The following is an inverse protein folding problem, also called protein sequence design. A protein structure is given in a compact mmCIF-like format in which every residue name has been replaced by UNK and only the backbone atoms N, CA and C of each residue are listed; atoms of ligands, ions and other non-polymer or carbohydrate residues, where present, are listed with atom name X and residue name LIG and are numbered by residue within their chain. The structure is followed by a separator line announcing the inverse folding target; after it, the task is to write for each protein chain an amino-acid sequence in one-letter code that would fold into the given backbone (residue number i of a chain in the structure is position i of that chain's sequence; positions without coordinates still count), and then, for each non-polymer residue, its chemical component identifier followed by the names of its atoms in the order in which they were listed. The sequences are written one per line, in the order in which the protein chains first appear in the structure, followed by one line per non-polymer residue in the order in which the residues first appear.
data_IF_703973607582
#
_entry.id   IF_703973607582
#
_cell.length_a   1.000
_cell.length_b   1.000
_cell.length_c   1.000
_cell.angle_alpha   90.00
_cell.angle_beta   90.00
_cell.angle_gamma   90.00
#
_symmetry.space_group_name_H-M   'P 1'
#
loop_
_entity.id
_entity.type
_entity.pdbx_description
1 polymer ?
#
# COMPACT_ATOMS: atom_id res chain seq x y z
N UNK A 1 -1.26 -2.76 18.09
CA UNK A 1 -2.11 -3.16 17.57
C UNK A 1 -2.28 -3.42 16.45
N UNK A 2 -2.59 -4.43 15.53
CA UNK A 2 -2.32 -4.77 14.02
C UNK A 2 -3.02 -3.73 13.12
N UNK A 3 -2.51 -3.44 11.85
CA UNK A 3 -3.28 -2.68 10.91
C UNK A 3 -4.51 -3.35 10.55
N UNK A 4 -5.32 -3.54 10.53
CA UNK A 4 -6.50 -3.73 9.64
C UNK A 4 -7.04 -2.80 8.54
N UNK A 5 -7.40 -3.24 7.11
CA UNK A 5 -8.22 -2.26 6.75
C UNK A 5 -8.93 -0.99 7.28
N UNK A 6 -9.64 -1.28 8.53
CA UNK A 6 -10.25 -0.70 9.55
C UNK A 6 -9.40 0.87 10.08
N UNK A 7 -8.40 0.60 10.18
CA UNK A 7 -7.27 1.16 11.31
C UNK A 7 -6.00 2.09 9.97
N UNK A 8 -6.29 1.98 8.96
CA UNK A 8 -5.71 2.72 7.42
C UNK A 8 -6.99 4.25 7.51
N UNK A 9 -8.19 4.12 7.73
CA UNK A 9 -9.06 4.59 7.69
C UNK A 9 -8.91 6.24 8.61
N UNK A 10 -7.78 5.84 9.87
CA UNK A 10 -8.20 6.73 10.62
C UNK A 10 -7.08 7.46 10.82
N UNK A 11 -5.92 7.46 9.95
CA UNK A 11 -4.45 7.76 10.12
C UNK A 11 -4.45 8.75 8.48
N UNK A 12 -5.64 9.19 8.52
CA UNK A 12 -5.83 10.68 6.83
C UNK A 12 -6.82 11.16 7.02
N UNK A 13 -7.83 10.80 7.64
CA UNK A 13 -9.49 11.72 7.83
C UNK A 13 -9.78 11.96 6.37
N UNK A 14 -9.81 10.56 6.07
CA UNK A 14 -10.44 9.90 4.37
C UNK A 14 -11.43 9.90 4.39
N UNK A 15 -12.17 10.63 3.56
CA UNK A 15 -14.00 10.67 3.14
C UNK A 15 -13.89 9.29 2.86
N UNK A 16 -15.06 8.94 3.55
CA UNK A 16 -15.88 7.50 3.57
C UNK A 16 -16.27 6.70 1.91
N UNK A 17 -16.69 7.50 1.39
CA UNK A 17 -16.58 6.73 0.02
C UNK A 17 -15.28 6.53 -0.55
N UNK A 18 -14.22 7.08 -0.27
CA UNK A 18 -12.92 6.55 -0.56
C UNK A 18 -12.27 5.33 -0.25
N UNK A 19 -13.16 5.24 1.55
CA UNK A 19 -12.74 3.75 2.27
C UNK A 19 -13.37 3.33 1.24
N UNK A 20 -14.77 2.89 1.51
CA UNK A 20 -15.79 1.73 0.93
C UNK A 20 -15.15 1.53 -0.70
N UNK A 21 -14.57 2.66 -1.64
CA UNK A 21 -14.09 2.10 -2.57
C UNK A 21 -12.91 1.24 -2.78
N UNK A 22 -12.20 1.60 -1.49
CA UNK A 22 -10.90 0.27 -1.24
C UNK A 22 -11.08 -0.58 -1.07
N UNK A 23 -12.04 -0.51 0.11
CA UNK A 23 -12.62 -2.05 0.79
C UNK A 23 -12.95 -3.17 -0.33
N UNK A 24 -14.28 -2.42 -1.19
CA UNK A 24 -14.80 -3.06 -2.55
C UNK A 24 -13.44 -3.36 -3.39
N UNK A 25 -12.74 -2.88 -3.85
CA UNK A 25 -11.19 -3.47 -4.50
C UNK A 25 -10.59 -4.00 -4.18
N UNK A 26 -10.35 -4.26 -2.77
CA UNK A 26 -9.68 -5.10 -1.91
C UNK A 26 -10.04 -6.53 -1.84
N UNK A 27 -11.46 -6.40 -1.63
CA UNK A 27 -12.52 -7.94 -1.62
C UNK A 27 -12.52 -8.31 -3.30
N UNK A 28 -12.61 -7.78 -4.14
CA UNK A 28 -12.23 -8.24 -5.42
C UNK A 28 -10.95 -8.95 -5.74
N UNK A 29 -9.82 -8.15 -5.58
CA UNK A 29 -8.42 -8.15 -5.84
C UNK A 29 -8.15 -9.89 -5.10
N UNK A 30 -8.93 -10.09 -4.11
CA UNK A 30 -8.91 -11.34 -3.30
C UNK A 30 -10.02 -12.64 -3.63
N UNK A 31 -10.71 -12.27 -4.82
CA UNK A 31 -11.15 -13.19 -5.33
C UNK A 31 -10.61 -13.10 -6.79
N UNK A 32 -9.55 -12.57 -7.24
CA UNK A 32 -9.12 -12.50 -8.81
C UNK A 32 -8.05 -13.58 -8.53
N UNK A 33 -8.07 -15.01 -9.57
CA UNK A 33 -6.50 -15.73 -9.60
C UNK A 33 -5.46 -14.68 -9.63
N UNK A 34 -4.41 -14.79 -9.31
CA UNK A 34 -3.02 -14.38 -10.08
C UNK A 34 -2.70 -14.68 -11.26
N UNK A 35 -2.89 -13.49 -12.23
CA UNK A 35 -2.87 -13.87 -13.46
C UNK A 35 -1.51 -14.43 -14.43
N UNK A 36 -2.12 -15.04 -15.66
CA UNK A 36 -1.28 -16.11 -15.95
C UNK A 36 -0.50 -15.47 -17.29
N UNK A 37 0.36 -15.90 -18.04
CA UNK A 37 1.13 -15.73 -19.30
C UNK A 37 -0.12 -15.93 -20.57
N UNK A 38 -1.04 -16.67 -20.36
CA UNK A 38 -1.75 -17.59 -21.17
C UNK A 38 -3.14 -16.36 -21.25
N UNK A 39 -3.10 -15.62 -20.39
CA UNK A 39 -4.14 -14.42 -19.83
C UNK A 39 -3.97 -13.33 -21.55
N UNK A 40 -4.55 -13.01 -22.64
CA UNK A 40 -3.85 -12.09 -23.13
C UNK A 40 -3.58 -10.89 -22.74
N UNK A 41 -4.44 -10.19 -21.89
CA UNK A 41 -3.87 -8.84 -21.28
C UNK A 41 -2.41 -9.11 -20.55
N UNK A 42 -2.19 -10.74 -20.31
CA UNK A 42 -0.39 -10.77 -19.59
C UNK A 42 0.17 -10.96 -20.33
N UNK A 43 0.33 -11.34 -21.89
CA UNK A 43 1.21 -12.09 -22.40
C UNK A 43 2.26 -11.54 -22.70
N UNK A 44 2.35 -10.42 -22.44
CA UNK A 44 3.79 -9.51 -22.40
C UNK A 44 4.15 -8.93 -21.35
N UNK A 45 3.59 -9.19 -20.09
CA UNK A 45 4.22 -8.97 -19.16
C UNK A 45 4.34 -9.73 -18.11
N UNK A 46 5.33 -10.45 -17.86
CA UNK A 46 5.60 -11.51 -16.72
C UNK A 46 5.81 -10.57 -14.97
N UNK A 47 4.49 -11.54 -14.65
CA UNK A 47 4.91 -10.56 -13.38
C UNK A 47 4.70 -12.10 -12.17
N UNK A 48 4.90 -12.47 -12.60
CA UNK A 48 5.38 -14.25 -11.61
C UNK A 48 6.49 -13.73 -10.41
N UNK A 49 7.19 -13.11 -10.63
CA UNK A 49 8.28 -12.37 -9.65
C UNK A 49 7.89 -11.07 -8.56
N UNK A 50 6.53 -10.88 -9.04
CA UNK A 50 5.83 -9.85 -8.19
C UNK A 50 5.00 -10.55 -6.98
N UNK A 51 5.11 -10.34 -5.52
CA UNK A 51 4.70 -10.94 -4.97
C UNK A 51 4.30 -9.12 -3.65
N UNK A 52 3.18 -9.38 -4.16
CA UNK A 52 2.80 -8.13 -3.02
C UNK A 52 2.72 -8.32 -1.65
N UNK A 53 2.73 -9.47 -0.77
CA UNK A 53 2.73 -9.59 0.23
C UNK A 53 4.23 -9.19 0.68
N UNK A 54 5.24 -9.28 0.68
CA UNK A 54 6.58 -8.40 0.46
C UNK A 54 7.06 -7.06 0.60
N UNK A 55 5.39 -6.47 0.47
CA UNK A 55 5.11 -4.66 0.49
C UNK A 55 4.45 -4.17 1.43
N UNK A 56 3.77 -5.48 2.18
CA UNK A 56 3.02 -5.41 3.12
C UNK A 56 3.55 -4.65 4.62
N UNK A 57 5.18 -4.34 4.43
CA UNK A 57 5.43 -3.80 5.43
C UNK A 57 4.97 -2.68 5.98
N UNK A 58 4.61 -2.03 4.79
CA UNK A 58 3.98 -0.26 4.55
C UNK A 58 2.47 -0.29 5.60
N UNK A 59 2.27 -0.92 5.38
CA UNK A 59 0.66 -1.55 6.13
C UNK A 59 0.89 -1.43 7.62
N UNK A 60 2.19 -2.13 7.86
CA UNK A 60 3.04 -1.99 9.42
C UNK A 60 3.50 -0.98 9.78
N UNK A 61 4.50 -0.72 9.19
CA UNK A 61 4.89 0.85 9.63
C UNK A 61 3.82 1.37 8.56
N UNK A 62 3.01 2.72 9.67
CA UNK A 62 2.14 3.71 9.33
C UNK A 62 2.49 4.53 8.39
N UNK A 63 2.46 3.99 7.09
CA UNK A 63 2.78 4.75 5.79
C UNK A 63 3.29 6.34 5.94
N UNK A 64 2.58 7.34 7.12
CA UNK A 64 3.00 8.31 7.59
C UNK A 64 3.90 8.53 8.57
N UNK A 65 4.49 7.54 9.19
CA UNK A 65 5.84 7.41 10.48
C UNK A 65 6.94 7.00 9.01
N UNK A 66 7.39 7.87 8.92
CA UNK A 66 8.71 7.74 8.61
C UNK A 66 9.47 7.50 9.72
N UNK A 67 9.40 6.93 10.40
CA UNK A 67 10.54 6.77 11.94
C UNK A 67 12.03 7.28 10.94
N UNK A 68 11.99 8.11 11.29
CA UNK A 68 12.98 9.12 10.77
C UNK A 68 14.31 8.64 11.63
N UNK A 69 15.48 8.00 10.80
CA UNK A 69 16.30 7.26 11.12
C UNK A 69 17.47 8.54 12.21
N UNK A 70 17.35 8.38 13.70
CA UNK A 70 17.93 9.17 14.51
C UNK A 70 19.13 10.37 13.85
N UNK A 71 19.63 9.83 13.28
CA UNK A 71 20.60 10.94 12.39
C UNK A 71 20.15 10.44 10.87
N UNK A 72 19.65 11.50 10.47
CA UNK A 72 19.60 11.72 8.62
C UNK A 72 21.01 11.83 8.20
N UNK A 73 21.45 11.80 7.12
CA UNK A 73 22.50 11.64 6.34
C UNK A 73 23.18 13.37 6.12
N UNK A 74 24.48 13.61 5.82
CA UNK A 74 24.57 14.91 6.30
C UNK A 74 24.06 15.78 4.71
N UNK A 75 23.33 16.74 4.62
CA UNK A 75 22.63 16.94 3.58
C UNK A 75 21.31 16.37 3.14
N UNK A 76 21.01 15.60 3.84
CA UNK A 76 19.31 14.95 4.06
C UNK A 76 18.18 16.16 4.62
N UNK A 77 17.22 16.83 3.64
CA UNK A 77 16.19 17.94 4.65
C UNK A 77 14.99 17.38 4.36
N UNK A 78 14.19 16.60 5.35
CA UNK A 78 12.82 15.75 5.20
C UNK A 78 11.71 17.06 5.95
N UNK A 79 11.35 17.31 4.56
CA UNK A 79 10.29 18.55 4.93
C UNK A 79 8.93 17.85 5.01
N UNK A 80 7.80 18.40 5.71
CA UNK A 80 6.26 17.82 5.70
C UNK A 80 5.58 17.83 4.27
N UNK A 81 5.18 17.27 3.46
CA UNK A 81 4.73 17.39 2.79
C UNK A 81 3.54 18.29 2.55
N UNK A 82 2.90 18.81 4.08
CA UNK A 82 1.88 19.47 3.79
C UNK A 82 1.77 20.59 5.75
N UNK A 83 2.02 21.65 5.20
CA UNK A 83 1.80 23.30 6.49
C UNK A 83 0.88 22.67 7.27
#
# INVERSE_FOLDING_TARGET
MALTAETLDQLQGEPAWLRERREAAFATFEKLPSPSKTDEEWRRTDVRGFDPAKYSRLEHLDGHKLVLPSALPKGVILKPLRQ
#
